data_IF_248338368378
#
_entry.id   IF_248338368378
#
_cell.length_a   1.000
_cell.length_b   1.000
_cell.length_c   1.000
_cell.angle_alpha   90.00
_cell.angle_beta   90.00
_cell.angle_gamma   90.00
#
_symmetry.space_group_name_H-M   'P 1'
#
loop_
_entity.id
_entity.type
_entity.pdbx_description
1 polymer ?
#
# COMPACT_ATOMS: atom_id res chain seq x y z
N UNK A 1 -0.41 -8.76 -13.40
CA UNK A 1 -1.18 -8.51 -12.15
C UNK A 1 -0.99 -9.38 -11.00
N UNK A 2 -1.50 -9.44 -10.08
CA UNK A 2 -1.57 -10.78 -8.44
C UNK A 2 -3.29 -10.76 -8.58
N UNK A 3 -3.30 -12.57 -8.32
CA UNK A 3 -4.22 -12.79 -8.69
C UNK A 3 -4.10 -14.18 -7.15
N UNK A 4 -5.11 -13.96 -6.28
CA UNK A 4 -4.99 -15.16 -5.10
C UNK A 4 -6.94 -15.63 -5.01
N UNK A 5 -6.02 -16.82 -4.67
CA UNK A 5 -8.16 -17.71 -4.27
C UNK A 5 -8.07 -17.87 -3.15
N UNK A 6 -9.31 -17.41 -2.41
CA UNK A 6 -8.75 -17.70 -0.72
C UNK A 6 -10.50 -17.68 -0.32
N UNK A 7 -10.27 -19.02 0.74
CA UNK A 7 -11.67 -18.22 1.83
C UNK A 7 -11.29 -17.98 2.90
N UNK A 8 -11.64 -17.01 3.11
CA UNK A 8 -12.08 -15.74 4.16
C UNK A 8 -12.32 -16.40 4.98
N UNK A 9 -11.23 -16.33 6.89
CA UNK A 9 -11.46 -16.90 8.37
C UNK A 9 -12.81 -16.57 8.76
N UNK A 10 -13.95 -17.24 9.05
CA UNK A 10 -15.00 -17.19 9.93
C UNK A 10 -15.24 -17.20 11.04
N UNK A 11 -16.14 -16.38 11.70
CA UNK A 11 -17.86 -16.33 10.77
C UNK A 11 -17.60 -15.20 9.64
N UNK A 12 -18.55 -15.08 8.84
CA UNK A 12 -18.43 -13.81 8.30
C UNK A 12 -19.41 -12.88 8.81
N UNK A 13 -19.39 -12.06 8.62
CA UNK A 13 -19.63 -10.36 8.66
C UNK A 13 -19.84 -10.01 10.00
N UNK A 14 -18.45 -10.31 10.84
CA UNK A 14 -18.16 -10.22 12.21
C UNK A 14 -16.85 -9.53 12.37
N UNK A 15 -16.93 -8.06 13.00
CA UNK A 15 -15.69 -7.07 12.87
C UNK A 15 -14.90 -7.48 14.10
N UNK A 16 -13.89 -8.70 13.95
CA UNK A 16 -12.87 -9.19 15.00
C UNK A 16 -10.99 -9.44 13.99
N UNK A 17 -11.18 -10.37 12.58
CA UNK A 17 -10.19 -10.70 12.51
C UNK A 17 -10.14 -9.38 11.04
N UNK A 18 -8.82 -9.06 11.14
CA UNK A 18 -8.52 -8.69 9.26
C UNK A 18 -7.33 -9.27 8.91
N UNK A 19 -8.29 -10.28 7.83
CA UNK A 19 -7.42 -10.99 6.73
C UNK A 19 -6.91 -10.33 5.26
N UNK A 20 -5.80 -10.14 5.24
CA UNK A 20 -4.84 -9.06 4.65
C UNK A 20 -4.07 -10.24 3.24
N UNK A 21 -4.47 -9.61 2.38
CA UNK A 21 -3.42 -9.98 0.86
C UNK A 21 -3.15 -8.82 0.33
N UNK A 22 -1.95 -8.18 0.05
CA UNK A 22 -1.10 -7.22 -0.07
C UNK A 22 0.31 -7.42 -0.81
N UNK A 23 0.87 -6.39 -1.34
CA UNK A 23 2.06 -6.28 -1.32
C UNK A 23 2.78 -4.71 -1.28
N UNK A 24 3.92 -4.89 -0.74
CA UNK A 24 4.72 -4.20 -0.05
C UNK A 24 6.29 -3.84 -1.10
N UNK A 25 6.34 -2.45 -1.05
CA UNK A 25 7.65 -2.14 -2.08
C UNK A 25 8.91 -2.79 -1.18
N UNK A 26 9.78 -3.38 -2.09
CA UNK A 26 10.82 -4.02 -0.62
C UNK A 26 11.99 -3.60 0.03
N UNK A 27 11.84 -2.18 0.11
CA UNK A 27 12.76 -1.31 0.98
C UNK A 27 11.75 -1.15 2.10
N UNK A 28 10.42 -1.46 2.22
CA UNK A 28 9.55 -1.32 3.32
C UNK A 28 9.80 -3.12 3.71
N UNK A 29 9.85 -3.35 5.23
CA UNK A 29 9.96 -4.93 5.77
C UNK A 29 8.46 -4.81 6.73
N UNK A 30 7.18 -5.84 6.29
CA UNK A 30 5.82 -5.45 6.89
C UNK A 30 6.60 -5.93 8.75
N UNK A 31 6.21 -5.73 9.76
CA UNK A 31 6.92 -6.00 11.27
C UNK A 31 8.54 -5.30 11.56
N UNK A 32 8.90 -4.67 10.47
CA UNK A 32 10.27 -3.68 10.96
C UNK A 32 10.23 -2.51 10.94
N UNK A 33 9.36 -1.43 11.57
CA UNK A 33 9.56 -0.22 11.91
C UNK A 33 10.45 0.92 11.34
N UNK A 34 11.60 0.39 11.57
CA UNK A 34 12.66 1.17 10.66
C UNK A 34 12.71 1.62 9.55
N UNK A 35 12.59 0.20 8.81
CA UNK A 35 12.42 -0.15 7.46
C UNK A 35 11.73 0.83 6.79
N UNK A 36 10.17 1.06 7.09
CA UNK A 36 9.16 1.77 6.82
C UNK A 36 9.51 3.76 6.82
N UNK A 37 9.99 4.06 8.17
CA UNK A 37 10.01 4.87 7.92
C UNK A 37 10.48 6.24 6.99
N UNK A 38 9.96 7.11 6.39
CA UNK A 38 10.30 7.76 5.18
C UNK A 38 10.53 6.62 3.95
N UNK A 39 9.46 5.86 4.03
CA UNK A 39 9.62 4.77 2.52
C UNK A 39 8.11 5.08 2.56
N UNK A 40 7.79 4.15 3.09
CA UNK A 40 6.14 3.63 3.33
C UNK A 40 5.78 5.17 3.66
N UNK A 41 4.37 5.51 2.79
CA UNK A 41 3.72 4.85 1.32
C UNK A 41 4.20 5.23 0.42
N UNK A 42 5.51 5.75 0.14
CA UNK A 42 6.17 6.86 -0.60
C UNK A 42 6.29 6.56 -2.07
N UNK A 43 5.74 7.11 -3.18
CA UNK A 43 6.01 6.97 -4.91
C UNK A 43 5.67 8.17 -5.49
N UNK A 44 6.98 8.44 -5.28
CA UNK A 44 7.43 10.05 -5.61
C UNK A 44 8.55 9.93 -6.11
N UNK A 45 8.56 11.12 -7.02
CA UNK A 45 10.09 11.37 -8.21
C UNK A 45 10.25 12.61 -7.91
N UNK A 46 10.22 13.55 -7.52
CA UNK A 46 10.25 15.27 -7.35
C UNK A 46 10.47 15.19 -6.11
N UNK A 47 11.13 16.73 -6.89
CA UNK A 47 11.98 17.11 -5.15
C UNK A 47 11.43 18.41 -4.85
N UNK A 48 10.15 18.77 -4.18
CA UNK A 48 9.80 19.44 -3.77
C UNK A 48 9.13 19.65 -2.23
N UNK A 49 8.44 20.56 -1.60
CA UNK A 49 7.60 19.82 -0.51
C UNK A 49 7.29 18.73 0.02
N UNK A 50 6.69 18.21 -1.31
CA UNK A 50 6.41 16.45 -0.45
C UNK A 50 7.51 15.14 -0.23
N UNK A 51 8.45 15.80 -0.11
CA UNK A 51 9.77 14.87 0.40
C UNK A 51 10.54 15.35 1.97
N UNK A 52 9.38 16.79 2.23
CA UNK A 52 9.64 17.44 3.70
C UNK A 52 8.89 16.42 4.40
N UNK A 53 9.35 16.90 5.78
CA UNK A 53 8.73 16.42 6.92
C UNK A 53 7.05 17.39 6.79
N UNK A 54 6.31 16.54 7.11
CA UNK A 54 4.59 16.56 6.64
C UNK A 54 4.16 17.31 5.95
N UNK A 55 5.13 17.08 4.69
CA UNK A 55 4.72 18.04 3.18
C UNK A 55 5.49 19.47 3.15
N UNK A 56 5.74 19.54 4.63
CA UNK A 56 5.52 20.85 5.06
C UNK A 56 4.43 21.45 4.97
N UNK A 57 3.11 21.33 5.33
CA UNK A 57 2.14 21.27 5.80
C UNK A 57 2.17 21.12 7.42
N UNK A 58 1.48 22.32 8.07
CA UNK A 58 1.27 22.82 9.03
C UNK A 58 -0.03 22.19 9.79
N UNK A 59 -1.25 21.83 9.06
CA UNK A 59 -2.67 21.62 9.31
C UNK A 59 -2.77 20.01 9.78
N UNK A 60 -1.69 19.19 10.57
CA UNK A 60 -1.74 18.15 11.30
C UNK A 60 -1.72 17.09 10.06
N UNK A 61 -2.69 17.23 8.82
CA UNK A 61 -2.97 16.21 8.22
C UNK A 61 -1.45 15.48 7.83
N UNK A 62 -0.51 15.32 7.81
CA UNK A 62 0.50 14.84 7.79
C UNK A 62 1.29 14.49 8.51
N UNK A 63 1.97 13.49 9.19
CA UNK A 63 2.88 13.03 10.40
C UNK A 63 4.19 12.28 9.51
N UNK A 64 3.93 12.33 8.34
CA UNK A 64 5.10 11.00 7.71
C UNK A 64 6.39 12.00 7.91
N UNK A 65 7.98 11.67 8.19
CA UNK A 65 9.21 12.33 8.66
C UNK A 65 9.77 13.14 7.35
N UNK A 66 8.87 13.04 6.27
CA UNK A 66 9.58 13.06 4.64
C UNK A 66 10.43 12.16 3.71
N UNK A 67 10.40 11.92 2.74
CA UNK A 67 10.81 11.18 1.87
C UNK A 67 12.25 10.65 2.30
N UNK A 68 12.63 9.25 2.86
CA UNK A 68 14.09 9.21 3.39
C UNK A 68 15.14 9.07 2.44
N UNK A 69 14.68 8.34 1.28
CA UNK A 69 15.18 8.00 -0.38
C UNK A 69 14.44 9.08 -1.59
N UNK A 70 14.80 10.29 -1.21
CA UNK A 70 14.33 11.25 -1.88
C UNK A 70 15.37 11.54 -3.41
N UNK A 71 15.10 11.71 -4.36
CA UNK A 71 15.60 11.68 -6.03
C UNK A 71 16.49 12.59 -6.03
N UNK A 72 16.55 13.95 -5.41
CA UNK A 72 17.78 14.74 -5.09
C UNK A 72 18.44 14.62 -3.93
N UNK A 73 18.74 13.33 -3.55
CA UNK A 73 20.16 13.35 -2.18
C UNK A 73 21.28 13.76 -2.79
N UNK A 74 21.65 14.58 -1.33
CA UNK A 74 23.57 15.48 -1.83
C UNK A 74 24.10 14.13 -2.68
N UNK A 75 25.41 14.51 -3.29
CA UNK A 75 26.03 13.64 -3.55
C UNK A 75 26.94 12.93 -2.36
N UNK A 76 27.19 11.52 -2.78
CA UNK A 76 27.70 10.72 -1.65
C UNK A 76 26.54 10.69 -0.40
N UNK A 77 25.98 10.74 -0.23
CA UNK A 77 24.85 10.11 0.81
C UNK A 77 23.95 8.85 0.70
N UNK A 78 23.99 8.15 1.66
CA UNK A 78 23.13 7.10 1.49
C UNK A 78 21.77 6.85 0.80
N UNK A 79 22.00 6.34 -0.66
CA UNK A 79 20.64 6.05 -1.42
C UNK A 79 20.91 5.35 -2.39
N UNK A 80 19.71 3.67 -2.77
CA UNK A 80 20.12 3.12 -3.43
C UNK A 80 20.16 2.89 -5.43
N UNK A 81 19.21 4.04 -5.20
CA UNK A 81 19.75 4.64 -6.73
C UNK A 81 19.49 6.59 -7.18
N UNK A 82 20.72 7.26 -6.55
CA UNK A 82 20.87 8.68 -6.41
C UNK A 82 19.96 8.87 -8.15
N UNK A 83 19.46 10.15 -7.69
CA UNK A 83 18.71 10.74 -9.26
C UNK A 83 16.83 10.43 -9.44
N UNK A 84 16.92 9.21 -8.71
CA UNK A 84 15.36 8.43 -8.49
C UNK A 84 15.21 8.68 -6.66
N UNK A 85 13.30 9.25 -6.77
CA UNK A 85 12.89 9.27 -5.39
C UNK A 85 12.25 7.22 -5.58
N UNK A 86 12.99 6.98 -3.78
CA UNK A 86 12.69 5.17 -3.67
C UNK A 86 11.21 5.47 -2.77
N UNK A 87 11.26 4.16 -2.60
CA UNK A 87 9.97 4.12 -1.31
C UNK A 87 9.60 2.92 -1.48
N UNK A 88 8.30 2.61 -0.35
CA UNK A 88 7.67 1.49 0.14
C UNK A 88 6.20 1.60 0.07
N UNK A 89 6.05 1.63 -1.43
CA UNK A 89 4.21 1.55 -1.46
C UNK A 89 3.52 0.25 -1.67
N UNK A 90 2.12 0.96 -1.28
CA UNK A 90 1.53 -0.62 -0.79
C UNK A 90 0.31 -0.58 -1.83
N UNK A 91 -0.25 -1.87 -2.22
CA UNK A 91 -1.32 -2.17 -3.20
C UNK A 91 -2.00 -3.14 -2.94
N UNK A 92 -3.14 -3.17 -1.81
CA UNK A 92 -3.84 -4.30 -1.07
C UNK A 92 -4.80 -4.87 -2.21
N UNK A 93 -4.53 -6.23 -2.55
CA UNK A 93 -5.39 -6.86 -2.83
C UNK A 93 -7.22 -7.03 -2.03
N UNK A 94 -7.14 -7.32 -0.97
CA UNK A 94 -7.74 -7.41 0.06
C UNK A 94 -7.47 -6.98 1.21
N UNK A 95 -8.45 -6.46 1.81
CA UNK A 95 -8.15 -6.26 3.34
C UNK A 95 -9.68 -6.35 3.61
N UNK A 96 -9.73 -7.10 4.62
CA UNK A 96 -11.60 -7.77 5.28
C UNK A 96 -11.85 -7.07 6.86
N UNK A 97 -12.76 -6.82 6.57
CA UNK A 97 -13.34 -6.60 7.93
C UNK A 97 -15.39 -7.25 7.41
N UNK A 98 -16.29 -6.74 8.75
CA UNK A 98 -17.66 -6.39 8.38
C UNK A 98 -18.01 -5.27 8.09
N UNK A 99 -19.34 -5.18 7.31
CA UNK A 99 -20.05 -4.05 7.51
C UNK A 99 -20.85 -3.38 8.60
N UNK A 100 -20.75 -1.82 9.00
CA UNK A 100 -20.95 -0.90 9.94
C UNK A 100 -22.51 -0.59 9.69
N UNK A 101 -23.47 -1.25 8.93
CA UNK A 101 -24.54 -1.45 8.64
C UNK A 101 -25.64 -2.41 9.58
N UNK A 102 -24.71 -3.05 10.24
CA UNK A 102 -25.55 -4.03 10.52
C UNK A 102 -26.06 -4.99 10.09
N UNK A 103 -25.82 -5.41 8.40
CA UNK A 103 -26.54 -6.03 7.25
C UNK A 103 -25.75 -7.74 7.52
N UNK A 104 -24.53 -7.68 8.57
CA UNK A 104 -24.05 -8.86 8.75
C UNK A 104 -23.71 -9.56 7.75
N UNK A 105 -22.67 -8.38 6.99
CA UNK A 105 -21.84 -8.64 5.45
C UNK A 105 -20.31 -8.74 5.75
N UNK A 106 -19.78 -9.67 4.83
CA UNK A 106 -18.46 -9.60 4.76
C UNK A 106 -18.15 -8.15 4.40
N UNK A 107 -16.93 -7.41 3.89
CA UNK A 107 -16.64 -6.33 3.45
C UNK A 107 -14.79 -6.02 3.08
N UNK A 108 -15.05 -5.97 2.24
CA UNK A 108 -13.10 -6.01 1.76
C UNK A 108 -12.71 -4.37 0.97
N UNK A 109 -11.73 -4.15 1.34
CA UNK A 109 -11.16 -2.93 1.12
C UNK A 109 -9.85 -3.36 0.05
N UNK A 110 -10.22 -2.79 -1.11
CA UNK A 110 -8.93 -2.40 -2.09
C UNK A 110 -8.49 -0.91 -2.41
N UNK A 111 -6.87 -1.06 -1.89
CA UNK A 111 -6.56 0.27 -1.56
C UNK A 111 -4.94 0.34 -2.52
N UNK A 112 -5.06 1.39 -2.83
CA UNK A 112 -3.19 2.08 -2.75
C UNK A 112 -2.83 2.98 -2.03
N UNK A 113 -1.83 2.59 -1.01
CA UNK A 113 -1.38 3.64 0.00
C UNK A 113 -0.25 4.25 -0.75
N UNK A 114 -0.14 5.94 -0.42
CA UNK A 114 0.03 6.92 -1.25
C UNK A 114 0.84 8.02 -0.13
N UNK A 115 2.10 8.72 -0.71
CA UNK A 115 2.64 9.41 -0.09
C UNK A 115 3.43 10.38 -1.20
N UNK A 116 3.53 11.38 -1.20
CA UNK A 116 2.78 12.53 -0.56
C UNK A 116 1.37 12.36 -0.59
N UNK A 117 0.89 13.25 0.42
CA UNK A 117 -0.73 12.98 0.87
C UNK A 117 -1.65 14.40 -0.17
N UNK A 118 -2.20 14.00 -1.19
CA UNK A 118 -3.32 15.22 -1.98
C UNK A 118 -4.00 16.04 -0.52
N UNK A 119 -4.39 17.49 -0.92
CA UNK A 119 -5.31 17.96 0.30
C UNK A 119 -6.45 17.52 0.96
N UNK A 120 -6.79 17.16 2.48
CA UNK A 120 -7.73 16.34 2.36
C UNK A 120 -7.43 14.65 2.53
N UNK A 121 -6.57 14.03 1.79
CA UNK A 121 -6.05 13.16 1.23
C UNK A 121 -7.16 12.71 -0.17
N UNK A 122 -7.87 13.56 -0.12
CA UNK A 122 -8.41 13.38 -1.74
C UNK A 122 -7.72 12.80 -2.72
N UNK A 123 -8.34 11.89 -3.52
CA UNK A 123 -7.54 11.80 -5.53
C UNK A 123 -8.62 12.46 -5.88
N UNK A 124 -8.47 12.84 -7.10
CA UNK A 124 -9.25 13.79 -8.11
C UNK A 124 -10.26 11.99 -8.85
N UNK A 125 -11.32 12.14 -8.22
CA UNK A 125 -12.66 11.11 -8.84
C UNK A 125 -12.44 11.24 -10.19
N UNK A 126 -12.41 12.19 -10.82
CA UNK A 126 -12.76 12.17 -12.32
C UNK A 126 -11.93 11.20 -13.22
N UNK A 127 -11.22 10.61 -12.30
CA UNK A 127 -10.30 9.75 -13.33
C UNK A 127 -10.05 8.29 -12.77
N UNK A 128 -11.20 7.97 -11.50
CA UNK A 128 -11.72 6.57 -10.81
C UNK A 128 -13.09 6.34 -11.56
N UNK A 129 -12.72 4.96 -11.94
CA UNK A 129 -14.06 3.80 -12.43
C UNK A 129 -14.72 3.34 -11.23
N UNK A 130 -15.82 2.92 -10.77
CA UNK A 130 -16.54 2.14 -10.45
C UNK A 130 -17.52 1.56 -11.54
N UNK A 131 -17.85 0.36 -12.30
CA UNK A 131 -18.59 -0.30 -13.30
C UNK A 131 -19.95 -0.31 -12.25
N UNK A 132 -20.18 -0.98 -11.13
CA UNK A 132 -21.33 -1.02 -10.60
C UNK A 132 -21.10 -0.57 -8.87
N UNK A 133 -21.74 0.14 -8.76
CA UNK A 133 -22.39 0.73 -7.45
C UNK A 133 -23.02 0.18 -6.61
N UNK A 134 -23.77 -1.03 -6.71
CA UNK A 134 -24.41 -2.18 -6.09
C UNK A 134 -23.39 -3.34 -5.48
N UNK A 135 -22.30 -3.02 -5.68
CA UNK A 135 -20.99 -4.03 -5.65
C UNK A 135 -20.28 -3.73 -4.65
N UNK A 136 -19.46 -1.93 -5.33
CA UNK A 136 -18.38 -1.51 -4.68
C UNK A 136 -18.83 -0.03 -4.59
N UNK A 137 -18.07 0.43 -3.84
CA UNK A 137 -18.56 1.86 -3.67
C UNK A 137 -16.50 2.89 -3.10
N UNK A 138 -17.00 3.77 -3.65
CA UNK A 138 -15.92 4.65 -3.22
C UNK A 138 -15.66 4.68 -1.78
N UNK A 139 -14.53 4.69 -1.23
CA UNK A 139 -13.91 4.33 0.43
C UNK A 139 -14.20 5.92 0.87
N UNK A 140 -15.44 6.19 1.75
CA UNK A 140 -15.02 7.47 2.44
C UNK A 140 -14.51 7.68 3.70
N UNK A 141 -13.29 6.46 3.92
CA UNK A 141 -12.24 6.45 4.33
C UNK A 141 -10.71 6.88 3.39
N UNK A 142 -10.22 8.09 3.86
CA UNK A 142 -9.45 7.69 2.83
C UNK A 142 -7.68 8.39 3.04
N UNK A 143 -7.83 7.94 4.29
CA UNK A 143 -6.45 7.78 4.65
C UNK A 143 -6.26 8.19 6.71
N UNK A 144 -4.87 8.77 6.63
CA UNK A 144 -4.65 9.15 8.15
C UNK A 144 -3.26 9.81 7.93
N UNK A 145 -2.84 10.29 9.46
CA UNK A 145 -1.89 11.14 9.73
C UNK A 145 -0.95 9.96 9.02
N UNK A 146 -0.64 9.24 8.57
CA UNK A 146 1.15 8.28 7.78
C UNK A 146 0.71 7.90 6.80
N UNK A 147 -0.58 7.85 5.92
CA UNK A 147 -1.04 7.50 4.85
C UNK A 147 -2.38 8.35 4.22
N UNK A 148 -2.07 8.37 2.80
CA UNK A 148 -3.48 8.67 1.97
C UNK A 148 -3.56 6.81 1.77
N UNK A 149 -4.91 7.04 1.11
CA UNK A 149 -5.47 5.63 0.65
C UNK A 149 -6.19 6.07 -0.52
N UNK A 150 -6.20 5.44 -1.33
CA UNK A 150 -7.16 5.92 -2.75
C UNK A 150 -7.82 3.77 -3.00
N UNK A 151 -8.73 4.01 -2.58
CA UNK A 151 -9.85 2.66 -2.06
C UNK A 151 -11.25 2.72 -2.64
N UNK A 152 -11.42 1.49 -2.27
CA UNK A 152 -12.78 0.91 -2.52
C UNK A 152 -13.41 -0.01 -1.94
N UNK A 153 -14.90 -0.22 -1.33
CA UNK A 153 -14.79 -0.98 -0.59
C UNK A 153 -16.16 -2.13 -0.94
N UNK A 154 -15.98 -3.04 -0.87
CA UNK A 154 -16.79 -4.22 -1.56
C UNK A 154 -17.34 -4.79 -0.50
N UNK A 155 -19.05 -5.31 -0.79
CA UNK A 155 -19.50 -6.59 -0.60
C UNK A 155 -19.28 -7.89 -0.56
N UNK A 156 -18.80 -8.38 0.23
CA UNK A 156 -18.26 -9.50 -0.19
C UNK A 156 -20.10 -10.69 0.55
N UNK A 157 -19.56 -11.73 -0.36
CA UNK A 157 -20.32 -13.09 -0.12
C UNK A 157 -19.93 -13.74 1.26
N UNK A 158 -20.77 -14.37 1.98
CA UNK A 158 -20.87 -14.76 3.27
C UNK A 158 -20.16 -15.96 3.11
N UNK A 159 -20.71 -17.12 1.86
CA UNK A 159 -20.32 -18.52 1.54
C UNK A 159 -19.07 -18.53 1.23
N UNK A 160 -17.97 -17.03 0.89
CA UNK A 160 -17.04 -17.29 0.75
C UNK A 160 -15.62 -17.55 2.00
N UNK A 161 -16.26 -17.62 3.23
CA UNK A 161 -15.97 -18.07 4.49
C UNK A 161 -15.59 -19.23 5.18
N UNK A 162 -15.06 -19.27 5.91
CA UNK A 162 -15.03 -20.86 6.24
C UNK A 162 -14.68 -22.15 5.96
N UNK A 163 -13.67 -21.61 4.59
CA UNK A 163 -14.12 -23.25 3.72
C UNK A 163 -15.02 -23.68 2.86
N UNK A 164 -16.10 -22.89 3.09
CA UNK A 164 -17.18 -23.53 1.96
C UNK A 164 -17.70 -22.89 0.88
N UNK A 165 -16.36 -21.62 0.57
CA UNK A 165 -16.15 -21.73 -1.18
C UNK A 165 -15.02 -20.60 -0.68
N UNK A 166 -14.11 -20.41 -1.84
CA UNK A 166 -12.75 -20.09 -2.62
C UNK A 166 -13.37 -18.98 -3.51
N UNK A 167 -13.08 -17.82 -2.97
CA UNK A 167 -12.81 -16.69 -4.25
C UNK A 167 -11.66 -16.11 -4.19
N UNK A 168 -11.77 -15.48 -6.12
CA UNK A 168 -10.71 -14.91 -6.61
C UNK A 168 -10.94 -13.60 -6.46
N UNK A 169 -9.56 -13.26 -5.80
CA UNK A 169 -9.65 -11.34 -5.85
C UNK A 169 -7.90 -10.81 -6.22
N UNK A 170 -8.01 -10.00 -7.06
CA UNK A 170 -6.57 -9.20 -7.77
C UNK A 170 -6.92 -8.20 -8.15
N UNK A 171 -5.47 -7.41 -7.82
CA UNK A 171 -5.49 -6.31 -8.59
C UNK A 171 -4.53 -6.58 -10.16
N UNK A 172 -4.77 -5.89 -11.09
CA UNK A 172 -4.08 -5.29 -12.29
C UNK A 172 -3.22 -4.09 -12.03
N UNK A 173 -2.18 -3.98 -12.56
CA UNK A 173 -1.52 -2.68 -12.35
C UNK A 173 -0.36 -2.27 -13.70
N UNK A 174 -0.43 -1.31 -14.11
CA UNK A 174 1.17 -0.60 -15.13
C UNK A 174 1.29 0.60 -14.64
N UNK A 175 3.15 0.41 -14.14
CA UNK A 175 3.61 1.33 -13.28
C UNK A 175 3.92 2.52 -14.36
N UNK A 176 3.97 3.84 -13.46
CA UNK A 176 4.29 4.75 -13.97
C UNK A 176 3.00 6.19 -13.61
N UNK A 177 3.44 7.02 -14.50
CA UNK A 177 2.58 7.97 -14.23
C UNK A 177 1.93 9.08 -15.31
N UNK A 178 1.81 8.22 -16.25
CA UNK A 178 0.95 8.46 -17.68
C UNK A 178 -0.58 7.87 -17.26
N UNK A 179 -1.63 8.53 -18.21
CA UNK A 179 -2.96 8.09 -18.63
C UNK A 179 -2.83 6.36 -18.73
N UNK A 180 -1.79 6.12 -19.26
CA UNK A 180 -1.94 4.27 -19.47
C UNK A 180 -1.00 3.89 -18.24
N UNK A 181 -0.83 4.28 -17.29
CA UNK A 181 -0.95 3.47 -15.79
C UNK A 181 -1.50 3.63 -15.06
N UNK A 182 -1.59 2.71 -14.37
CA UNK A 182 -3.41 2.54 -13.94
C UNK A 182 -3.15 1.32 -12.75
N UNK A 183 -4.31 1.40 -11.84
CA UNK A 183 -4.36 0.34 -10.90
C UNK A 183 -6.22 -0.17 -10.83
N UNK A 184 -6.39 -1.52 -11.50
CA UNK A 184 -7.74 -2.21 -11.59
C UNK A 184 -7.98 -2.82 -10.35
N UNK A 185 -8.82 -3.20 -9.85
CA UNK A 185 -9.37 -4.60 -9.14
C UNK A 185 -10.60 -5.17 -9.38
N UNK A 186 -10.19 -6.82 -9.01
CA UNK A 186 -11.59 -7.56 -9.62
C UNK A 186 -11.55 -8.63 -8.34
N UNK A 187 -12.56 -8.60 -8.22
CA UNK A 187 -13.53 -9.64 -7.11
C UNK A 187 -13.96 -10.70 -7.59
N UNK A 188 -14.13 -11.99 -7.66
CA UNK A 188 -14.76 -12.97 -8.80
C UNK A 188 -14.92 -13.05 -10.30
N UNK A 189 -13.83 -11.67 -10.26
CA UNK A 189 -13.36 -11.62 -12.03
C UNK A 189 -14.23 -10.52 -12.46
N UNK A 190 -15.25 -9.52 -11.00
CA UNK A 190 -15.78 -8.33 -11.72
C UNK A 190 -15.05 -7.47 -11.31
N UNK A 191 -15.04 -6.45 -12.00
CA UNK A 191 -13.79 -5.35 -11.44
C UNK A 191 -14.74 -4.20 -10.77
N UNK A 192 -14.39 -3.93 -9.69
CA UNK A 192 -14.24 -3.15 -8.65
C UNK A 192 -14.62 -2.03 -8.74
N UNK A 193 -13.12 -1.46 -9.04
CA UNK A 193 -12.72 0.17 -9.33
C UNK A 193 -11.31 -0.21 -10.57
N UNK A 194 -11.50 0.95 -10.86
CA UNK A 194 -9.98 0.90 -11.83
C UNK A 194 -9.47 2.58 -11.82
N UNK A 195 -8.21 3.43 -11.17
CA UNK A 195 -7.99 4.69 -11.40
C UNK A 195 -6.60 4.66 -12.65
N UNK A 196 -6.65 5.33 -12.70
CA UNK A 196 -5.11 6.04 -13.22
C UNK A 196 -4.44 6.91 -12.82
N UNK A 197 -3.20 7.16 -13.22
CA UNK A 197 -2.27 8.22 -12.32
C UNK A 197 -2.68 9.54 -12.25
N UNK A 198 -3.60 10.20 -12.84
CA UNK A 198 -4.29 11.33 -13.33
C UNK A 198 -4.89 11.52 -11.79
N UNK A 199 -5.42 10.64 -11.03
CA UNK A 199 -6.19 10.60 -10.23
C UNK A 199 -5.44 10.87 -8.51
N UNK A 200 -3.79 10.71 -8.99
CA UNK A 200 -3.01 10.90 -7.95
C UNK A 200 -1.95 11.90 -8.74
N UNK A 201 -2.62 12.94 -9.38
CA UNK A 201 -1.51 14.14 -10.18
C UNK A 201 -1.40 14.93 -9.20
N UNK A 202 -0.74 16.28 -9.46
CA UNK A 202 -0.59 17.32 -8.47
C UNK A 202 -1.30 18.07 -7.87
N UNK A 203 -1.08 17.92 -6.67
CA UNK A 203 -2.57 18.37 -5.83
C UNK A 203 -1.05 19.83 -4.66
N UNK A 204 -2.34 20.24 -4.37
CA UNK A 204 -1.71 21.90 -3.37
C UNK A 204 -0.16 21.64 -4.19
N UNK A 205 1.14 21.81 -3.08
CA UNK A 205 2.56 21.71 -3.04
C UNK A 205 3.27 20.52 -3.51
N UNK A 206 2.56 19.72 -4.05
CA UNK A 206 2.98 18.59 -4.15
C UNK A 206 3.17 17.91 -5.98
N UNK A 207 3.94 17.73 -6.36
CA UNK A 207 3.69 17.25 -7.75
C UNK A 207 3.59 15.52 -8.38
N UNK A 208 3.52 15.32 -8.93
CA UNK A 208 3.08 14.05 -9.56
C UNK A 208 3.22 12.57 -8.68
N UNK A 209 2.38 11.73 -7.97
CA UNK A 209 2.29 11.07 -7.69
C UNK A 209 2.80 9.56 -8.99
N UNK A 210 3.15 8.38 -8.32
CA UNK A 210 3.64 7.40 -9.41
C UNK A 210 2.54 6.38 -8.87
N UNK A 211 1.95 5.20 -10.41
CA UNK A 211 2.05 3.96 -9.87
C UNK A 211 3.01 3.15 -9.83
N UNK A 212 3.27 2.49 -8.57
CA UNK A 212 4.69 1.96 -8.22
C UNK A 212 5.32 1.38 -9.44
N UNK A 213 6.62 1.85 -9.61
CA UNK A 213 7.63 1.44 -10.30
C UNK A 213 8.65 0.16 -9.55
N UNK A 214 8.49 0.01 -8.11
CA UNK A 214 9.38 -0.83 -7.06
C UNK A 214 9.21 -1.65 -7.57
N UNK A 215 9.68 -2.75 -7.12
CA UNK A 215 9.49 -3.94 -6.71
C UNK A 215 9.55 -4.52 -5.88
N UNK A 216 8.09 -5.40 -5.66
CA UNK A 216 7.09 -5.98 -4.22
C UNK A 216 7.11 -7.05 -4.12
N UNK A 217 7.13 -7.17 -2.43
CA UNK A 217 6.61 -8.39 -1.76
C UNK A 217 5.31 -8.86 -1.82
N UNK A 218 5.20 -9.87 -1.79
CA UNK A 218 3.48 -10.06 -1.05
C UNK A 218 3.51 -10.94 0.18
N UNK A 219 2.44 -10.16 0.52
CA UNK A 219 2.31 -10.65 2.17
C UNK A 219 0.65 -10.75 1.96
N UNK A 220 0.73 -12.04 2.80
CA UNK A 220 -0.75 -13.09 2.94
C UNK A 220 -0.63 -13.10 4.94
N UNK A 221 -1.31 -12.61 5.44
CA UNK A 221 -1.71 -12.50 7.03
C UNK A 221 -3.17 -12.62 7.63
N UNK A 222 -3.31 -13.05 8.62
CA UNK A 222 -4.69 -13.14 9.83
C UNK A 222 -4.12 -12.25 10.68
N UNK A 223 -4.46 -10.85 10.97
CA UNK A 223 -4.74 -10.04 12.35
C UNK A 223 -5.86 -10.11 12.75
N UNK A 224 -5.86 -9.64 13.98
CA UNK A 224 -6.50 -9.17 14.88
C UNK A 224 -5.95 -8.19 15.43
N UNK A 225 -6.59 -6.86 15.55
CA UNK A 225 -6.28 -5.33 16.03
C UNK A 225 -7.24 -4.25 16.64
N UNK A 226 -7.47 -3.63 17.53
CA UNK A 226 -8.59 -2.85 18.12
C UNK A 226 -8.20 -1.60 16.95
N UNK A 227 -6.79 -1.68 16.28
CA UNK A 227 -6.49 -0.33 15.54
C UNK A 227 -7.64 -0.66 14.45
N UNK A 228 -7.75 -1.36 13.58
CA UNK A 228 -8.69 -1.59 12.49
C UNK A 228 -10.12 -1.71 12.66
N UNK A 229 -10.44 -2.46 13.62
CA UNK A 229 -11.86 -2.85 13.80
C UNK A 229 -12.02 -2.50 15.30
N UNK A 230 -13.40 -2.11 15.47
CA UNK A 230 -14.00 -2.76 17.47
C UNK A 230 -13.93 -4.09 17.15
N UNK A 231 -13.00 -4.56 18.20
CA UNK A 231 -13.22 -6.33 18.16
C UNK A 231 -14.40 -7.01 18.71
N UNK A 232 -15.11 -7.69 17.72
CA UNK A 232 -16.59 -8.43 18.97
C UNK A 232 -16.28 -9.74 19.31
N UNK A 233 -15.05 -9.71 20.75
CA UNK A 233 -14.43 -10.93 20.61
C UNK A 233 -15.80 -12.18 21.39
N UNK A 234 -17.19 -12.01 21.21
CA UNK A 234 -17.95 -12.69 21.84
C UNK A 234 -18.38 -13.41 20.74
N UNK A 235 -18.45 -12.96 19.44
CA UNK A 235 -19.03 -13.41 17.99
C UNK A 235 -18.01 -14.17 17.23
N UNK A 236 -16.46 -14.35 17.56
CA UNK A 236 -15.39 -14.42 17.07
C UNK A 236 -15.28 -16.39 17.32
N UNK A 237 -15.04 -17.37 16.51
CA UNK A 237 -14.79 -18.58 16.87
C UNK A 237 -13.52 -18.84 16.37
N UNK A 238 -12.99 -19.91 17.00
CA UNK A 238 -11.65 -20.39 17.15
C UNK A 238 -11.57 -22.02 16.85
N UNK A 239 -10.36 -22.41 16.24
CA UNK A 239 -9.94 -21.36 15.37
C UNK A 239 -10.02 -21.12 14.20
N UNK A 240 -10.02 -19.56 13.56
CA UNK A 240 -9.79 -18.95 12.88
C UNK A 240 -8.95 -19.02 11.58
N UNK A 241 -9.44 -19.50 10.49
CA UNK A 241 -8.31 -20.07 9.60
C UNK A 241 -8.77 -19.44 8.50
N UNK A 242 -7.59 -18.37 7.84
CA UNK A 242 -7.16 -17.87 6.52
C UNK A 242 -6.90 -19.50 5.86
N UNK A 243 -7.69 -19.37 4.50
CA UNK A 243 -7.11 -20.68 3.53
C UNK A 243 -6.50 -19.83 2.05
N UNK A 244 -5.36 -20.23 1.85
CA UNK A 244 -4.97 -19.98 0.24
C UNK A 244 -4.82 -21.14 -0.43
N UNK A 245 -5.87 -20.88 -1.76
CA UNK A 245 -5.79 -22.46 -2.47
C UNK A 245 -4.77 -22.30 -3.46
N UNK A 246 -4.61 -20.74 -4.22
CA UNK A 246 -3.33 -19.99 -4.72
C UNK A 246 -3.31 -19.30 -4.89
N UNK A 247 -1.81 -18.55 -5.21
CA UNK A 247 -1.50 -16.91 -6.06
C UNK A 247 -1.00 -17.28 -7.49
N UNK A 248 -0.98 -16.55 -7.58
CA UNK A 248 -0.87 -16.23 -9.21
C UNK A 248 -0.42 -14.83 -9.50
N UNK A 249 0.88 -14.74 -10.41
CA UNK A 249 1.57 -13.59 -10.89
C UNK A 249 1.31 -13.73 -12.61
N UNK A 250 0.85 -12.84 -12.82
CA UNK A 250 0.60 -12.73 -14.52
C UNK A 250 1.73 -11.56 -14.88
N UNK A 251 2.74 -11.65 -16.18
CA UNK A 251 2.97 -10.69 -16.62
C UNK A 251 2.70 -11.18 -17.79
N UNK A 252 3.08 -9.64 -18.87
CA UNK A 252 2.54 -9.52 -20.41
C UNK A 252 3.91 -10.33 -20.75
N UNK A 253 3.84 -11.22 -22.03
CA UNK A 253 4.63 -11.84 -23.10
C UNK A 253 5.48 -10.78 -23.37
N UNK A 254 6.86 -11.39 -22.96
CA UNK A 254 8.03 -10.11 -23.13
C UNK A 254 8.40 -9.52 -22.09
N UNK A 255 7.82 -8.92 -21.03
CA UNK A 255 7.68 -8.11 -20.12
C UNK A 255 7.96 -8.78 -18.64
N UNK A 256 8.29 -10.00 -18.74
CA UNK A 256 8.53 -11.35 -17.29
C UNK A 256 9.75 -10.88 -16.51
N UNK A 257 9.56 -10.15 -15.62
CA UNK A 257 10.80 -9.63 -14.56
C UNK A 257 10.31 -10.47 -12.71
N UNK A 258 11.34 -11.07 -12.49
CA UNK A 258 11.15 -11.42 -11.18
C UNK A 258 12.56 -11.74 -10.60
N UNK A 259 12.54 -10.33 -9.88
CA UNK A 259 13.97 -9.96 -9.35
C UNK A 259 13.85 -8.84 -8.02
N UNK A 260 14.47 -8.47 -6.85
CA UNK A 260 14.68 -7.64 -6.52
C UNK A 260 15.40 -6.60 -6.61
N UNK A 261 15.88 -7.16 -7.89
CA UNK A 261 17.19 -5.87 -8.65
C UNK A 261 16.59 -5.29 -10.39
N UNK A 262 15.21 -4.67 -10.40
CA UNK A 262 15.01 -4.19 -11.77
C UNK A 262 15.93 -3.32 -11.97
N UNK A 263 16.23 -3.15 -13.28
CA UNK A 263 16.85 -1.62 -13.35
C UNK A 263 16.93 -0.28 -12.78
N UNK A 264 17.33 0.39 -12.38
CA UNK A 264 17.19 1.66 -11.56
C UNK A 264 16.18 1.77 -10.45
N UNK A 265 15.78 0.29 -9.74
CA UNK A 265 15.03 -0.34 -8.73
C UNK A 265 16.08 -1.20 -7.80
N UNK A 266 17.57 -1.25 -7.90
CA UNK A 266 18.07 -2.07 -7.01
C UNK A 266 17.23 -2.15 -5.90
N UNK A 267 17.41 -2.95 -5.16
CA UNK A 267 17.14 -3.25 -3.49
C UNK A 267 17.79 -4.09 -2.81
N UNK A 268 18.72 -4.98 -3.54
CA UNK A 268 19.33 -6.52 -2.74
C UNK A 268 20.43 -5.86 -1.94
N UNK A 269 21.49 -4.65 -2.14
CA UNK A 269 22.80 -3.84 -1.67
C UNK A 269 22.68 -3.33 -0.63
N UNK A 270 20.91 -2.53 -1.18
CA UNK A 270 21.14 -1.52 0.23
C UNK A 270 20.69 -2.55 1.27
N UNK A 271 19.16 -3.41 1.10
CA UNK A 271 18.98 -3.79 2.32
C UNK A 271 20.30 -4.86 3.09
N UNK A 272 20.94 -5.19 2.21
CA UNK A 272 22.53 -5.94 2.61
C UNK A 272 23.28 -5.00 4.03
N UNK A 273 23.27 -4.05 3.31
CA UNK A 273 24.38 -2.70 4.12
C UNK A 273 23.50 -2.21 5.09
N UNK A 274 22.36 -2.42 5.45
CA UNK A 274 21.51 -1.46 6.48
C UNK A 274 20.97 -3.14 7.41
N UNK A 275 21.61 -4.05 7.77
CA UNK A 275 21.55 -5.46 8.72
C UNK A 275 20.71 -5.00 10.47
N UNK A 276 20.69 -3.68 10.62
CA UNK A 276 20.08 -3.71 11.71
C UNK A 276 18.88 -3.16 11.70
N UNK A 277 18.30 -2.11 10.18
CA UNK A 277 17.16 -1.84 10.28
C UNK A 277 16.09 -3.08 9.77
N UNK A 278 16.93 -3.88 8.94
CA UNK A 278 15.95 -4.98 8.30
C UNK A 278 16.10 -6.12 9.23
N UNK A 279 16.88 -6.60 10.23
CA UNK A 279 16.78 -7.90 10.78
C UNK A 279 16.73 -7.07 12.73
N UNK A 280 16.03 -6.55 12.59
CA UNK A 280 15.71 -5.67 14.22
C UNK A 280 14.87 -5.49 14.05
N UNK A 281 13.31 -6.41 14.76
CA UNK A 281 12.39 -5.18 14.44
C UNK A 281 11.81 -4.88 15.73
N UNK A 282 12.77 -4.20 16.95
CA UNK A 282 12.54 -3.96 18.16
C UNK A 282 12.91 -2.19 17.67
N UNK A 283 13.62 -2.05 16.52
CA UNK A 283 13.91 -0.46 16.28
C UNK A 283 12.61 0.10 15.27
N UNK A 284 12.06 1.03 16.07
CA UNK A 284 11.14 1.64 15.86
C UNK A 284 11.08 3.04 14.61
N UNK A 285 12.61 3.76 14.70
CA UNK A 285 12.70 4.90 13.63
C UNK A 285 13.98 4.24 13.17
N UNK A 286 14.51 4.89 12.02
CA UNK A 286 15.53 4.98 11.59
C UNK A 286 16.43 5.17 12.45
N UNK A 287 16.44 6.48 13.13
CA UNK A 287 17.48 6.68 14.10
C UNK A 287 17.92 5.80 14.95
N UNK A 288 17.12 4.47 15.19
CA UNK A 288 17.38 3.87 16.37
C UNK A 288 18.10 2.85 15.22
N UNK A 289 18.73 2.43 14.91
CA UNK A 289 19.51 2.01 13.82
C UNK A 289 21.22 2.06 13.81
N UNK A 290 21.39 3.49 14.28
CA UNK A 290 22.88 4.11 14.24
C UNK A 290 23.25 4.57 12.55
N UNK A 291 21.67 4.37 11.34
CA UNK A 291 22.40 5.13 10.34
C UNK A 291 21.84 6.78 10.52
N UNK A 292 22.43 7.24 9.43
CA UNK A 292 22.07 8.15 9.26
C UNK A 292 20.95 8.84 8.45
N UNK A 293 20.18 9.65 8.87
CA UNK A 293 19.05 10.26 7.14
C UNK A 293 20.01 10.84 6.17
N UNK A 294 19.31 10.28 4.87
CA UNK A 294 20.15 10.66 4.12
C UNK A 294 19.56 12.59 3.62
N UNK A 295 20.33 13.15 3.06
CA UNK A 295 20.74 14.62 3.54
C UNK A 295 20.04 14.57 1.64
N UNK A 296 19.55 15.89 1.58
CA UNK A 296 18.75 16.26 0.19
C UNK A 296 19.25 17.79 -0.34
N UNK A 297 18.98 17.93 -1.84
CA UNK A 297 19.29 19.24 -2.09
C UNK A 297 18.32 20.47 -1.64
N UNK A 298 17.02 20.28 -1.51
CA UNK A 298 16.02 20.74 -0.89
C UNK A 298 15.90 21.45 0.26
N UNK A 299 16.76 20.45 1.07
CA UNK A 299 16.69 21.51 2.66
C UNK A 299 17.90 21.40 3.14
N UNK A 300 18.68 20.93 2.54
CA UNK A 300 20.11 21.10 2.67
C UNK A 300 21.25 21.91 2.27
N UNK A 301 20.83 22.43 0.92
CA UNK A 301 21.56 23.22 0.17
C UNK A 301 22.92 22.62 -0.58
N UNK A 302 23.33 21.15 -0.85
CA UNK A 302 23.98 20.97 -1.86
C UNK A 302 23.32 20.89 -3.28
#
# INVERSE_FOLDING_TARGET
>A
MMEVSVSLPGPAGIHALWPGVWSLGNLGRPGYLATTEGTWPYTYNECDAGITPNQSDSSGMNKLPGQRLANCVCPGEDHPTPGKGRGAPEIDVIEVSADYGGLGLGVATQSYQIAPFDTWWYPNADFMEIPDYTLSFLNTWTGGPFQQAVSTTTMLNNEWYDGKAYQRYAFEYVPGNTSESFIAWTVAGQEMMKFDARAIGPNGNVGQRIISEEPMSMILNLGISENWVAINWSAVSWPAIMRIDYVRIYQKEGEESVTCDPPGFETTEYIKNHPEAYNNPNYTTWADTGYAWPRNSLMHGC
#
